data_IF_621818909416
#
_entry.id   IF_621818909416
#
_cell.length_a   1.000
_cell.length_b   1.000
_cell.length_c   1.000
_cell.angle_alpha   90.00
_cell.angle_beta   90.00
_cell.angle_gamma   90.00
#
_symmetry.space_group_name_H-M   'P 1'
#
loop_
_entity.id
_entity.type
_entity.pdbx_description
1 polymer ?
#
# COMPACT_ATOMS: atom_id res chain seq x y z
N UNK A 1 -54.14 -14.06 12.97
CA UNK A 1 -52.36 -13.83 13.33
C UNK A 1 -52.02 -12.22 13.57
N UNK A 2 -51.63 -12.17 14.94
CA UNK A 2 -51.41 -10.63 15.23
C UNK A 2 -49.88 -10.85 14.80
N UNK A 3 -49.48 -9.95 14.24
CA UNK A 3 -48.03 -9.64 13.64
C UNK A 3 -46.93 -9.23 15.02
N UNK A 4 -46.98 -9.86 15.81
CA UNK A 4 -45.60 -9.22 17.01
C UNK A 4 -44.61 -8.34 16.67
N UNK A 5 -44.36 -7.22 17.52
CA UNK A 5 -43.36 -6.27 16.49
C UNK A 5 -42.13 -6.94 16.48
N UNK A 6 -41.37 -6.80 15.84
CA UNK A 6 -39.75 -7.31 15.20
C UNK A 6 -38.76 -6.33 15.98
N UNK A 7 -39.38 -5.41 16.86
CA UNK A 7 -38.30 -4.88 17.40
C UNK A 7 -38.89 -4.16 18.75
N UNK A 8 -38.34 -4.93 20.21
CA UNK A 8 -38.81 -4.06 21.79
C UNK A 8 -37.27 -4.02 21.92
N UNK A 9 -37.53 -2.63 22.42
CA UNK A 9 -36.26 -1.69 23.30
C UNK A 9 -36.55 -2.27 24.56
N UNK A 10 -35.31 -2.95 25.58
CA UNK A 10 -35.42 -3.09 26.73
C UNK A 10 -34.77 -1.66 27.65
N UNK A 11 -35.18 -1.27 28.28
CA UNK A 11 -34.99 -0.23 29.32
C UNK A 11 -34.38 -0.79 30.55
N UNK A 12 -32.69 -0.81 30.86
CA UNK A 12 -32.48 -1.05 31.99
C UNK A 12 -31.78 -0.02 33.03
N UNK A 13 -32.57 -0.17 34.51
CA UNK A 13 -32.44 1.13 35.55
C UNK A 13 -31.12 0.70 36.01
N UNK A 14 -29.84 1.27 36.03
CA UNK A 14 -28.73 1.42 37.17
C UNK A 14 -28.45 2.37 38.00
N UNK A 15 -28.47 1.82 39.51
CA UNK A 15 -28.42 2.97 40.09
C UNK A 15 -26.77 2.75 40.82
N UNK A 16 -25.90 3.43 40.69
CA UNK A 16 -24.55 3.59 40.93
C UNK A 16 -24.72 4.03 42.52
N UNK A 17 -23.44 4.13 43.04
CA UNK A 17 -22.87 4.81 44.30
C UNK A 17 -23.05 6.17 44.46
N UNK A 18 -23.60 6.83 43.98
CA UNK A 18 -23.82 8.32 43.67
C UNK A 18 -25.63 8.58 43.27
N UNK A 19 -26.36 7.71 44.12
CA UNK A 19 -27.60 7.24 43.13
C UNK A 19 -28.14 8.18 41.83
N UNK A 20 -27.35 7.85 40.46
CA UNK A 20 -27.43 8.60 39.26
C UNK A 20 -28.27 7.19 38.73
N UNK A 21 -29.58 7.35 38.04
CA UNK A 21 -30.04 6.47 37.43
C UNK A 21 -29.89 6.30 36.14
N UNK A 22 -29.10 5.37 35.46
CA UNK A 22 -28.75 4.63 34.07
C UNK A 22 -30.18 4.71 33.35
N UNK A 23 -30.50 4.94 32.58
CA UNK A 23 -31.20 4.06 31.43
C UNK A 23 -30.49 4.13 30.26
N UNK A 24 -30.48 2.09 30.03
CA UNK A 24 -29.92 1.83 28.66
C UNK A 24 -30.79 1.31 27.82
N UNK A 25 -30.93 0.99 26.79
CA UNK A 25 -31.57 0.99 25.22
C UNK A 25 -30.82 -0.30 25.08
N UNK A 26 -31.18 -1.56 25.27
CA UNK A 26 -30.90 -3.09 24.68
C UNK A 26 -31.62 -3.21 23.47
N UNK A 27 -31.42 -4.47 22.25
CA UNK A 27 -31.31 -4.70 21.26
C UNK A 27 -31.38 -6.23 21.72
N UNK A 28 -33.16 -6.84 21.73
CA UNK A 28 -32.43 -8.18 22.23
C UNK A 28 -32.52 -9.10 20.90
N UNK A 29 -32.14 -10.52 21.11
CA UNK A 29 -32.23 -11.38 19.89
C UNK A 29 -33.92 -11.53 19.11
N UNK A 30 -33.99 -11.47 18.08
CA UNK A 30 -35.18 -11.48 18.14
C UNK A 30 -35.66 -12.70 17.91
N UNK A 31 -34.84 -13.54 17.52
CA UNK A 31 -35.03 -14.77 17.36
C UNK A 31 -35.34 -15.43 18.63
N UNK A 32 -34.66 -16.06 19.63
CA UNK A 32 -34.41 -15.87 20.90
C UNK A 32 -36.28 -15.40 21.92
N UNK A 33 -36.26 -13.95 21.38
CA UNK A 33 -37.34 -13.38 21.48
C UNK A 33 -39.25 -13.98 21.23
N UNK A 34 -39.10 -14.38 20.06
CA UNK A 34 -39.79 -15.11 19.10
C UNK A 34 -40.36 -16.51 20.02
N UNK A 35 -39.12 -17.10 20.42
CA UNK A 35 -39.12 -18.59 20.92
C UNK A 35 -40.16 -18.48 22.29
N UNK A 36 -39.59 -17.34 23.11
CA UNK A 36 -40.11 -16.83 24.20
C UNK A 36 -41.33 -16.49 23.99
N UNK A 37 -41.82 -15.87 23.45
CA UNK A 37 -43.33 -15.04 23.11
C UNK A 37 -44.08 -16.59 22.86
N UNK A 38 -43.75 -17.54 22.07
CA UNK A 38 -44.58 -18.31 21.65
C UNK A 38 -44.89 -19.67 22.72
N UNK A 39 -44.13 -19.39 23.40
CA UNK A 39 -43.98 -20.55 24.49
C UNK A 39 -44.79 -20.16 25.77
N UNK A 40 -44.74 -18.65 25.29
CA UNK A 40 -45.88 -17.77 26.35
C UNK A 40 -47.24 -17.95 26.52
N UNK A 41 -46.94 -17.44 24.95
CA UNK A 41 -48.40 -17.58 24.41
C UNK A 41 -49.16 -19.14 24.22
N UNK A 42 -48.60 -20.34 24.17
CA UNK A 42 -48.87 -21.99 23.98
C UNK A 42 -48.75 -22.23 25.96
N UNK A 43 -48.65 -21.07 26.71
CA UNK A 43 -49.29 -21.43 28.37
C UNK A 43 -47.78 -22.34 28.70
N UNK A 44 -46.86 -22.10 28.07
CA UNK A 44 -45.67 -23.73 28.13
C UNK A 44 -45.01 -22.85 29.13
N UNK A 45 -44.78 -21.02 29.24
CA UNK A 45 -43.33 -20.32 29.56
C UNK A 45 -43.93 -19.17 30.26
N UNK A 46 -43.32 -18.85 31.24
CA UNK A 46 -43.40 -17.56 31.89
C UNK A 46 -43.22 -16.39 31.04
N UNK A 47 -43.36 -14.96 31.19
CA UNK A 47 -42.62 -13.92 30.82
C UNK A 47 -41.60 -13.24 31.33
N UNK A 48 -40.37 -14.17 30.57
CA UNK A 48 -39.00 -14.32 30.88
C UNK A 48 -38.68 -12.80 31.33
N UNK A 49 -39.46 -11.64 30.60
CA UNK A 49 -38.53 -10.00 30.55
C UNK A 49 -39.06 -9.13 31.21
N UNK A 50 -39.95 -9.94 31.81
CA UNK A 50 -40.27 -8.73 32.88
C UNK A 50 -39.68 -9.39 34.13
N UNK A 51 -38.82 -10.47 34.01
CA UNK A 51 -38.37 -11.11 35.20
C UNK A 51 -36.54 -10.66 35.57
N UNK A 52 -36.38 -10.15 34.66
CA UNK A 52 -34.71 -9.50 34.75
C UNK A 52 -34.50 -8.53 36.02
N UNK A 53 -33.49 -9.12 36.93
CA UNK A 53 -33.22 -7.79 38.04
C UNK A 53 -31.34 -8.10 37.98
N UNK A 54 -30.50 -8.45 37.34
CA UNK A 54 -29.69 -8.61 37.08
C UNK A 54 -29.00 -8.41 35.56
N UNK A 55 -28.35 -7.26 35.70
CA UNK A 55 -27.37 -7.20 33.89
C UNK A 55 -25.70 -7.47 34.39
N UNK A 56 -25.62 -8.38 33.65
CA UNK A 56 -24.03 -8.57 33.58
C UNK A 56 -23.38 -8.34 32.64
N UNK A 57 -22.33 -7.38 32.65
CA UNK A 57 -21.35 -6.51 31.69
C UNK A 57 -20.19 -7.31 31.78
N UNK A 58 -19.61 -8.02 30.49
CA UNK A 58 -18.68 -8.48 29.99
C UNK A 58 -17.29 -7.33 29.93
N UNK A 59 -16.00 -7.95 30.11
CA UNK A 59 -15.04 -7.16 29.64
C UNK A 59 -14.75 -7.00 27.95
N UNK A 60 -15.03 -5.86 27.69
CA UNK A 60 -15.16 -5.71 25.72
C UNK A 60 -13.77 -6.73 25.15
N UNK A 61 -12.87 -6.56 25.47
CA UNK A 61 -12.03 -7.33 24.54
C UNK A 61 -12.36 -9.16 24.65
N UNK A 62 -13.08 -9.23 25.79
CA UNK A 62 -13.85 -10.99 25.59
C UNK A 62 -15.10 -10.83 24.65
N UNK A 63 -15.28 -9.91 24.86
CA UNK A 63 -17.12 -10.09 24.72
C UNK A 63 -17.41 -9.73 23.21
N UNK A 64 -16.26 -10.49 21.76
CA UNK A 64 -16.74 -10.22 20.60
C UNK A 64 -17.51 -10.80 19.77
N UNK A 65 -18.04 -12.36 20.32
CA UNK A 65 -18.34 -13.36 19.98
C UNK A 65 -19.85 -13.31 19.37
N UNK A 66 -20.29 -12.34 19.94
CA UNK A 66 -22.02 -12.24 18.83
C UNK A 66 -21.73 -11.72 17.61
N UNK A 67 -20.47 -10.70 17.53
CA UNK A 67 -19.90 -10.04 16.27
C UNK A 67 -19.22 -10.63 15.43
N UNK A 68 -18.98 -12.14 15.90
CA UNK A 68 -18.22 -12.84 15.05
C UNK A 68 -19.28 -13.56 14.16
N UNK A 69 -20.09 -14.09 15.31
CA UNK A 69 -21.65 -14.66 14.68
C UNK A 69 -22.01 -14.12 13.89
N UNK A 70 -22.62 -12.86 13.92
CA UNK A 70 -22.98 -12.42 13.21
C UNK A 70 -22.98 -12.12 11.54
N UNK A 71 -21.25 -11.92 11.68
CA UNK A 71 -20.43 -12.08 10.38
C UNK A 71 -20.45 -12.78 9.54
N UNK A 72 -20.04 -14.32 10.11
CA UNK A 72 -20.03 -15.68 9.85
C UNK A 72 -21.49 -15.71 8.78
N UNK A 73 -22.80 -15.53 10.04
CA UNK A 73 -23.95 -15.54 9.49
C UNK A 73 -24.23 -14.80 8.03
N UNK A 74 -23.88 -13.37 8.35
CA UNK A 74 -23.99 -12.74 7.17
C UNK A 74 -23.03 -13.23 5.77
N UNK A 75 -21.96 -13.90 6.33
CA UNK A 75 -21.00 -14.66 4.92
C UNK A 75 -21.35 -15.73 4.43
N UNK A 76 -22.33 -16.35 5.14
CA UNK A 76 -23.26 -17.84 4.60
C UNK A 76 -25.03 -17.05 3.70
N UNK A 77 -24.92 -16.24 3.77
CA UNK A 77 -26.02 -15.27 3.13
C UNK A 77 -25.94 -14.29 1.85
N UNK A 78 -24.39 -14.16 1.64
CA UNK A 78 -23.24 -13.50 0.52
C UNK A 78 -23.14 -14.28 -0.32
N UNK A 79 -23.41 -14.23 -1.73
CA UNK A 79 -22.62 -14.85 -2.70
C UNK A 79 -21.06 -14.95 -2.44
N UNK A 80 -20.48 -16.24 -2.79
CA UNK A 80 -18.97 -16.66 -2.38
C UNK A 80 -18.30 -15.46 -3.16
N UNK A 81 -17.51 -14.73 -3.09
CA UNK A 81 -16.64 -13.44 -3.54
C UNK A 81 -15.42 -14.57 -3.43
N UNK A 82 -14.66 -15.94 -3.86
CA UNK A 82 -13.56 -16.11 -3.82
C UNK A 82 -13.30 -16.18 -5.12
N UNK A 83 -11.72 -15.66 -5.46
CA UNK A 83 -11.35 -15.72 -6.82
C UNK A 83 -11.08 -17.13 -7.31
N UNK A 84 -11.39 -17.84 -8.34
CA UNK A 84 -11.68 -18.70 -9.13
C UNK A 84 -10.48 -19.68 -8.85
N UNK A 85 -9.24 -18.96 -9.06
CA UNK A 85 -8.33 -19.77 -8.75
C UNK A 85 -7.37 -20.19 -7.54
N UNK A 86 -8.30 -19.71 -6.00
CA UNK A 86 -8.25 -19.80 -4.71
C UNK A 86 -8.99 -21.24 -4.57
N UNK A 87 -10.30 -20.81 -5.20
CA UNK A 87 -11.49 -21.97 -4.75
C UNK A 87 -11.07 -23.58 -4.22
N UNK A 88 -10.48 -24.31 -4.68
CA UNK A 88 -10.01 -25.50 -4.79
C UNK A 88 -8.89 -25.51 -3.92
N UNK A 89 -7.73 -24.85 -3.78
CA UNK A 89 -6.92 -25.15 -2.63
C UNK A 89 -7.33 -24.25 -1.36
N UNK A 90 -8.24 -23.83 -1.62
CA UNK A 90 -8.37 -22.77 -0.39
C UNK A 90 -9.58 -23.98 0.32
N UNK A 91 -10.50 -25.06 -0.32
CA UNK A 91 -11.14 -25.93 -0.15
C UNK A 91 -10.17 -27.48 0.62
N UNK A 92 -8.91 -27.47 0.23
CA UNK A 92 -8.05 -28.24 -0.09
C UNK A 92 -8.72 -29.46 -0.99
N UNK A 93 -8.77 -29.42 -2.34
CA UNK A 93 -9.00 -30.31 -3.38
C UNK A 93 -7.89 -30.23 -4.12
N UNK A 94 -7.46 -31.04 -5.23
CA UNK A 94 -6.77 -30.52 -6.26
C UNK A 94 -5.20 -30.55 -6.02
N UNK A 95 -4.52 -29.72 -7.02
CA UNK A 95 -3.04 -29.44 -6.67
C UNK A 95 -2.82 -28.42 -5.85
N UNK A 96 -1.98 -28.15 -4.51
CA UNK A 96 -1.72 -27.08 -3.78
C UNK A 96 -1.16 -25.81 -4.38
N UNK A 97 -0.39 -26.26 -5.88
CA UNK A 97 0.31 -25.73 -6.42
C UNK A 97 -0.58 -24.32 -7.29
N UNK A 98 -1.81 -24.96 -7.75
CA UNK A 98 -2.64 -24.16 -8.78
C UNK A 98 -2.79 -23.26 -8.60
N UNK A 99 -2.60 -22.53 -7.59
CA UNK A 99 -2.74 -20.92 -6.64
C UNK A 99 -1.26 -20.32 -6.60
N UNK A 100 0.06 -20.80 -7.62
CA UNK A 100 1.31 -20.17 -7.56
C UNK A 100 1.00 -19.14 -8.58
N UNK A 101 2.12 -18.05 -8.83
CA UNK A 101 2.38 -17.46 -9.99
C UNK A 101 2.43 -18.06 -11.03
N UNK A 102 3.16 -18.90 -10.85
CA UNK A 102 3.64 -20.09 -11.80
C UNK A 102 2.54 -21.41 -12.64
N UNK A 103 1.45 -21.70 -11.93
CA UNK A 103 0.05 -22.79 -12.32
C UNK A 103 -0.54 -21.63 -12.55
N UNK A 104 -0.68 -20.69 -12.93
CA UNK A 104 -2.27 -19.20 -13.20
C UNK A 104 -1.88 -19.36 -14.85
N UNK A 105 -2.91 -19.05 -15.30
CA UNK A 105 -3.33 -18.84 -16.88
C UNK A 105 -2.09 -17.43 -17.28
N UNK A 106 -1.80 -18.17 -18.72
CA UNK A 106 -0.21 -17.25 -19.30
C UNK A 106 -0.30 -15.82 -19.08
N UNK A 107 -1.63 -15.52 -19.50
CA UNK A 107 -2.31 -13.93 -19.40
C UNK A 107 -2.13 -13.41 -18.19
N UNK A 108 -2.40 -13.72 -17.30
CA UNK A 108 -2.01 -13.28 -15.70
C UNK A 108 -0.98 -13.85 -15.01
N UNK A 109 0.08 -14.15 -15.59
CA UNK A 109 1.90 -14.45 -15.70
C UNK A 109 2.66 -13.18 -15.72
N UNK A 110 3.28 -12.28 -14.81
CA UNK A 110 3.67 -11.60 -15.20
C UNK A 110 5.39 -11.78 -15.11
N UNK A 111 6.11 -11.22 -16.08
CA UNK A 111 7.34 -11.70 -16.74
C UNK A 111 7.90 -10.05 -16.24
N UNK A 112 7.46 -8.71 -16.33
CA UNK A 112 8.05 -7.42 -16.38
C UNK A 112 7.40 -7.40 -14.77
N UNK A 113 8.91 -7.27 -14.33
CA UNK A 113 8.82 -6.83 -12.36
C UNK A 113 9.50 -5.22 -12.38
N UNK A 114 8.72 -4.27 -11.49
CA UNK A 114 9.47 -3.32 -11.17
C UNK A 114 10.01 -3.28 -9.82
N UNK A 115 11.16 -3.62 -9.43
CA UNK A 115 11.52 -3.92 -7.99
C UNK A 115 11.63 -2.34 -7.52
N UNK A 116 11.61 -1.58 -7.95
CA UNK A 116 11.99 -0.10 -7.18
C UNK A 116 13.19 -0.22 -6.93
N UNK A 117 12.95 0.15 -5.29
CA UNK A 117 14.66 0.13 -4.10
C UNK A 117 14.94 -0.89 -4.01
N UNK A 118 14.30 -2.83 -4.21
CA UNK A 118 14.55 -3.59 -3.70
C UNK A 118 15.89 -4.05 -4.21
N UNK A 119 16.90 -3.63 -5.13
CA UNK A 119 18.55 -4.01 -5.27
C UNK A 119 18.92 -2.56 -5.05
N UNK A 120 20.68 -3.12 -4.65
CA UNK A 120 21.50 -2.19 -4.15
C UNK A 120 21.87 -1.46 -5.10
N UNK A 121 22.67 -2.48 -6.12
CA UNK A 121 23.91 -2.64 -6.88
C UNK A 121 23.20 -3.88 -8.13
N UNK A 122 24.11 -4.05 -9.07
CA UNK A 122 23.57 -4.90 -10.24
C UNK A 122 23.93 -6.01 -9.69
N UNK A 123 25.54 -6.09 -9.30
CA UNK A 123 26.34 -7.33 -8.16
C UNK A 123 25.06 -7.68 -7.43
N UNK A 124 23.85 -7.07 -6.63
CA UNK A 124 22.85 -7.49 -5.86
C UNK A 124 21.64 -8.06 -6.67
N UNK A 125 21.35 -7.88 -8.06
CA UNK A 125 20.73 -8.25 -9.12
C UNK A 125 21.41 -10.01 -9.08
N UNK A 126 22.40 -9.48 -9.62
CA UNK A 126 23.16 -11.03 -10.23
C UNK A 126 23.51 -12.15 -9.41
N UNK A 127 23.94 -11.42 -7.64
CA UNK A 127 23.41 -12.64 -6.56
C UNK A 127 22.28 -13.12 -6.24
N UNK A 128 21.15 -12.39 -6.67
CA UNK A 128 19.63 -13.04 -6.44
C UNK A 128 19.65 -13.92 -7.44
N UNK A 129 19.74 -14.17 -8.68
CA UNK A 129 19.52 -15.28 -9.40
C UNK A 129 20.29 -16.56 -9.43
N UNK A 130 20.77 -16.87 -8.93
CA UNK A 130 22.27 -18.07 -9.01
C UNK A 130 21.52 -19.25 -10.06
N UNK A 131 22.40 -19.39 -10.84
CA UNK A 131 22.54 -20.13 -12.02
C UNK A 131 21.53 -19.62 -13.39
N UNK A 132 21.21 -18.41 -13.03
CA UNK A 132 20.77 -17.34 -14.18
C UNK A 132 21.99 -16.66 -15.00
N UNK A 133 21.89 -16.14 -16.29
CA UNK A 133 22.48 -15.19 -17.01
C UNK A 133 21.77 -13.82 -16.58
N UNK A 134 22.60 -12.52 -16.02
CA UNK A 134 22.04 -11.67 -15.69
C UNK A 134 22.54 -10.29 -16.96
N UNK A 135 21.67 -10.00 -17.55
CA UNK A 135 22.07 -9.07 -18.57
C UNK A 135 21.85 -7.75 -18.78
N UNK A 136 22.66 -6.94 -18.91
CA UNK A 136 21.51 -5.11 -19.04
C UNK A 136 20.47 -5.72 -21.12
N UNK A 137 19.90 -4.84 -20.50
CA UNK A 137 19.02 -4.74 -21.77
C UNK A 137 19.53 -3.89 -22.72
N UNK A 138 19.58 -4.33 -24.41
CA UNK A 138 20.15 -3.53 -25.18
C UNK A 138 19.95 -2.00 -25.31
N UNK A 139 19.51 -1.43 -24.88
CA UNK A 139 19.53 0.13 -24.75
C UNK A 139 19.84 0.58 -23.29
N UNK A 140 20.71 -0.19 -22.61
CA UNK A 140 21.68 0.12 -21.59
C UNK A 140 22.61 0.07 -21.35
N UNK A 141 22.85 -1.01 -22.71
CA UNK A 141 24.25 -1.78 -22.65
C UNK A 141 25.40 -0.80 -23.09
N UNK A 142 25.60 0.38 -22.64
CA UNK A 142 26.91 1.23 -23.00
C UNK A 142 28.28 0.37 -21.94
N UNK A 143 29.04 -0.15 -22.68
CA UNK A 143 30.46 -0.60 -22.00
C UNK A 143 31.50 -0.05 -21.19
N UNK A 144 30.69 0.78 -20.52
CA UNK A 144 31.02 1.78 -19.06
C UNK A 144 30.94 1.03 -17.72
N UNK A 145 30.87 1.44 -16.64
CA UNK A 145 30.47 1.16 -15.31
C UNK A 145 29.01 0.84 -15.24
N UNK A 146 28.95 -0.35 -14.20
CA UNK A 146 27.48 -1.10 -13.90
C UNK A 146 26.59 0.59 -13.62
N UNK A 147 25.43 0.32 -14.65
CA UNK A 147 24.68 1.63 -14.39
C UNK A 147 23.23 1.37 -12.60
N UNK A 148 23.78 2.62 -12.15
CA UNK A 148 22.55 3.00 -10.51
C UNK A 148 21.47 2.16 -11.00
N UNK A 149 20.47 1.54 -9.66
CA UNK A 149 19.43 1.24 -9.59
C UNK A 149 19.01 2.74 -9.54
N UNK A 150 17.30 2.67 -9.34
CA UNK A 150 16.49 1.51 -9.71
C UNK A 150 16.68 0.38 -11.25
N UNK A 151 15.80 -0.62 -10.88
CA UNK A 151 16.12 -1.88 -11.93
C UNK A 151 14.55 -2.32 -12.40
N UNK A 152 14.20 -2.35 -13.53
CA UNK A 152 13.06 -3.02 -14.35
C UNK A 152 13.95 -4.72 -14.17
N UNK A 153 13.28 -5.96 -13.93
CA UNK A 153 13.58 -7.46 -14.57
C UNK A 153 12.66 -7.76 -15.23
N UNK A 154 13.07 -8.28 -16.85
CA UNK A 154 12.03 -9.18 -17.16
C UNK A 154 12.60 -10.78 -16.80
N UNK A 155 12.10 -11.31 -16.41
CA UNK A 155 12.00 -12.34 -15.35
C UNK A 155 11.47 -13.66 -16.42
N UNK A 156 12.34 -14.44 -17.08
CA UNK A 156 11.60 -15.83 -18.21
C UNK A 156 11.09 -16.37 -17.28
N UNK A 157 9.79 -17.38 -17.65
CA UNK A 157 9.20 -18.32 -16.90
C UNK A 157 10.09 -19.46 -16.63
N UNK A 158 11.55 -20.28 -17.29
CA UNK A 158 12.33 -20.90 -17.26
C UNK A 158 13.17 -20.72 -15.82
N UNK A 159 13.35 -19.50 -15.39
CA UNK A 159 14.18 -19.01 -14.38
C UNK A 159 13.67 -19.85 -12.96
N UNK A 160 15.00 -20.56 -12.58
CA UNK A 160 14.67 -21.81 -11.38
C UNK A 160 13.80 -20.60 -10.61
N UNK A 161 13.10 -21.34 -9.41
CA UNK A 161 12.55 -20.88 -8.53
C UNK A 161 13.11 -20.99 -7.35
N UNK A 162 13.94 -20.11 -6.51
CA UNK A 162 14.40 -19.96 -5.26
C UNK A 162 14.30 -21.11 -4.01
N UNK A 163 14.94 -22.46 -4.15
CA UNK A 163 14.43 -23.80 -3.34
C UNK A 163 14.34 -24.79 -4.10
N UNK A 164 15.38 -25.58 -4.07
CA UNK A 164 15.28 -27.18 -3.81
C UNK A 164 14.13 -28.10 -2.90
N UNK A 165 13.76 -28.73 -3.04
CA UNK A 165 12.20 -29.51 -2.57
C UNK A 165 12.92 -28.90 -1.22
N UNK A 166 11.49 -28.86 0.05
CA UNK A 166 11.51 -28.66 0.97
C UNK A 166 11.73 -30.08 1.50
N UNK A 167 12.83 -30.33 2.47
CA UNK A 167 13.32 -31.33 3.30
C UNK A 167 11.19 -31.61 4.15
N UNK A 168 10.61 -32.76 3.82
CA UNK A 168 9.60 -33.20 5.23
C UNK A 168 7.98 -33.63 4.51
N UNK A 169 8.22 -33.93 3.28
CA UNK A 169 6.83 -34.67 3.21
C UNK A 169 7.25 -35.94 2.58
N UNK A 170 6.71 -36.93 3.58
CA UNK A 170 7.15 -38.65 3.56
C UNK A 170 6.33 -38.92 2.56
N UNK A 171 6.79 -39.15 1.39
CA UNK A 171 6.27 -39.95 0.47
C UNK A 171 6.44 -41.26 0.62
N UNK A 172 5.57 -42.32 0.60
CA UNK A 172 6.35 -43.66 1.17
C UNK A 172 7.04 -44.53 0.46
N UNK A 173 7.54 -45.56 1.12
CA UNK A 173 8.40 -46.13 0.65
C UNK A 173 8.52 -46.75 -0.60
N UNK A 174 9.83 -46.81 -1.54
CA UNK A 174 9.64 -47.53 -2.81
C UNK A 174 11.08 -47.21 -3.46
N UNK A 175 11.82 -48.14 -3.19
CA UNK A 175 12.74 -48.63 -3.25
C UNK A 175 14.31 -47.66 -4.25
N UNK A 176 15.52 -47.81 -3.43
CA UNK A 176 16.40 -47.27 -3.84
C UNK A 176 17.07 -47.75 -5.33
N UNK A 177 17.35 -46.98 -5.88
CA UNK A 177 18.04 -46.32 -6.82
C UNK A 177 19.26 -45.43 -6.65
N UNK A 178 20.18 -45.60 -6.25
CA UNK A 178 21.28 -45.46 -6.19
C UNK A 178 21.73 -44.59 -7.63
N UNK A 179 21.29 -43.10 -7.75
CA UNK A 179 21.71 -41.93 -8.77
C UNK A 179 22.07 -41.29 -8.55
N UNK A 180 23.98 -40.98 -9.05
CA UNK A 180 24.94 -40.12 -9.66
C UNK A 180 24.37 -38.40 -8.91
N UNK A 181 24.97 -37.58 -8.40
CA UNK A 181 24.67 -36.23 -8.85
C UNK A 181 25.40 -36.15 -10.07
N UNK A 182 24.26 -35.77 -11.19
CA UNK A 182 25.04 -35.37 -12.40
C UNK A 182 24.81 -33.66 -12.50
N UNK A 183 26.06 -33.22 -12.61
CA UNK A 183 25.92 -31.89 -13.44
C UNK A 183 25.41 -31.88 -14.21
N UNK A 184 24.39 -31.69 -14.76
CA UNK A 184 24.10 -31.70 -16.49
C UNK A 184 24.44 -30.36 -17.36
N UNK A 185 25.61 -30.14 -17.35
CA UNK A 185 26.36 -29.04 -18.28
C UNK A 185 25.54 -29.58 -19.58
N UNK A 186 25.07 -28.44 -20.65
CA UNK A 186 24.57 -28.50 -21.32
C UNK A 186 22.89 -27.10 -21.70
N UNK A 187 22.46 -27.41 -20.69
CA UNK A 187 20.74 -26.36 -20.67
C UNK A 187 21.49 -24.57 -21.21
N UNK A 188 21.20 -24.12 -22.30
CA UNK A 188 21.05 -22.79 -21.67
C UNK A 188 20.57 -21.90 -20.84
N UNK A 189 21.29 -21.56 -19.89
CA UNK A 189 20.87 -20.39 -18.49
C UNK A 189 19.97 -19.94 -18.94
N UNK A 190 18.73 -19.60 -18.50
CA UNK A 190 18.09 -18.70 -18.29
C UNK A 190 18.08 -17.07 -18.01
N UNK A 191 18.04 -16.48 -19.00
CA UNK A 191 18.47 -14.60 -19.07
C UNK A 191 17.55 -13.79 -18.67
N UNK A 192 17.30 -13.12 -17.61
CA UNK A 192 17.00 -12.19 -16.57
C UNK A 192 17.48 -10.77 -17.30
N UNK A 193 16.85 -10.25 -17.64
CA UNK A 193 17.08 -8.76 -18.35
C UNK A 193 17.01 -8.09 -17.47
N UNK A 194 17.83 -7.16 -17.01
CA UNK A 194 18.01 -5.65 -16.05
C UNK A 194 17.92 -4.34 -17.33
N UNK A 195 16.76 -4.01 -16.92
CA UNK A 195 16.84 -2.44 -17.23
C UNK A 195 16.33 -1.27 -16.33
N UNK A 196 17.73 -0.54 -16.53
CA UNK A 196 17.49 0.47 -14.84
C UNK A 196 16.84 1.41 -15.92
N UNK A 197 16.55 2.25 -14.83
CA UNK A 197 15.66 3.55 -15.50
C UNK A 197 16.05 4.30 -14.25
N UNK A 198 16.06 5.83 -14.88
CA UNK A 198 16.10 7.10 -13.99
C UNK A 198 15.48 7.12 -13.05
N UNK A 199 14.98 7.00 -12.00
CA UNK A 199 14.40 7.35 -10.50
C UNK A 199 13.60 9.09 -10.96
N UNK A 200 12.20 8.85 -10.87
CA UNK A 200 11.66 9.99 -10.48
C UNK A 200 12.81 11.19 -9.98
N UNK A 201 13.10 12.53 -10.59
CA UNK A 201 14.19 13.10 -9.65
C UNK A 201 13.69 13.58 -8.00
N UNK A 202 14.46 13.81 -7.06
CA UNK A 202 14.15 14.35 -5.45
C UNK A 202 13.62 15.73 -5.95
N UNK A 203 12.69 16.58 -5.08
CA UNK A 203 12.47 17.52 -5.12
C UNK A 203 13.31 18.90 -4.38
N UNK A 204 13.56 19.91 -4.10
CA UNK A 204 14.89 20.80 -4.13
C UNK A 204 15.20 20.89 -2.22
N UNK A 205 13.93 20.23 -1.50
CA UNK A 205 14.10 20.02 -0.16
C UNK A 205 14.67 19.11 0.29
N UNK A 206 14.80 19.03 1.22
CA UNK A 206 15.40 17.35 2.33
C UNK A 206 13.97 16.95 2.45
N UNK A 207 13.36 17.78 2.81
CA UNK A 207 12.26 16.47 3.01
C UNK A 207 11.24 16.01 1.74
N UNK A 208 11.87 16.39 0.40
CA UNK A 208 11.62 15.95 -1.18
C UNK A 208 12.89 14.83 -1.49
N UNK A 209 14.00 14.50 -0.49
CA UNK A 209 14.39 13.59 -0.76
C UNK A 209 14.06 11.97 -0.31
N UNK A 210 14.39 11.19 -1.42
CA UNK A 210 14.22 10.02 -1.84
C UNK A 210 14.62 8.94 -0.71
N UNK A 211 13.58 8.53 0.10
CA UNK A 211 14.27 7.14 0.59
C UNK A 211 14.34 6.08 0.01
N UNK A 212 15.30 5.40 0.69
CA UNK A 212 16.15 4.05 0.19
C UNK A 212 16.15 2.81 0.72
N UNK A 213 15.81 1.61 0.44
CA UNK A 213 15.61 0.79 1.37
C UNK A 213 17.36 0.09 1.22
N UNK A 214 17.64 0.28 2.68
CA UNK A 214 19.24 0.08 3.29
C UNK A 214 19.26 -1.65 3.08
N UNK A 215 18.23 -2.32 2.48
CA UNK A 215 18.71 -3.93 3.16
C UNK A 215 18.64 -4.62 1.85
N UNK A 216 19.92 -5.35 1.60
CA UNK A 216 20.36 -6.42 0.70
C UNK A 216 19.69 -7.95 1.21
N UNK A 217 18.99 -7.85 0.00
CA UNK A 217 17.71 -9.01 0.34
C UNK A 217 18.62 -10.44 -0.33
N UNK A 218 18.30 -11.34 0.49
CA UNK A 218 18.87 -13.04 0.38
C UNK A 218 17.64 -13.25 -1.37
N UNK A 219 18.49 -14.09 -1.65
CA UNK A 219 17.67 -15.13 -3.46
C UNK A 219 16.55 -15.27 -2.94
N UNK A 220 16.59 -16.21 -1.87
CA UNK A 220 15.03 -16.43 -1.42
C UNK A 220 14.04 -15.43 -0.60
N UNK A 221 14.33 -14.47 -0.28
CA UNK A 221 13.77 -13.23 -0.04
C UNK A 221 13.24 -12.36 -1.48
N UNK A 222 14.09 -12.42 -2.47
CA UNK A 222 13.83 -11.51 -3.52
C UNK A 222 12.91 -12.47 -4.68
N UNK A 223 13.16 -13.83 -4.47
CA UNK A 223 12.24 -14.78 -4.89
C UNK A 223 10.64 -14.50 -4.15
N UNK A 224 10.24 -14.43 -2.64
CA UNK A 224 9.37 -14.06 -2.15
C UNK A 224 8.91 -13.01 -2.54
N UNK A 225 9.39 -12.09 -3.20
CA UNK A 225 8.89 -10.60 -3.84
C UNK A 225 8.39 -10.74 -4.88
N UNK A 226 9.24 -11.54 -5.62
CA UNK A 226 9.12 -11.89 -7.05
C UNK A 226 7.34 -12.38 -7.41
N UNK A 227 6.98 -13.61 -6.25
CA UNK A 227 6.04 -14.21 -6.00
C UNK A 227 5.05 -13.03 -5.79
N UNK A 228 5.68 -12.34 -4.36
CA UNK A 228 4.01 -11.45 -4.31
C UNK A 228 3.86 -9.97 -4.80
N UNK A 229 4.51 -10.14 -5.74
CA UNK A 229 4.12 -9.06 -7.01
C UNK A 229 3.64 -9.60 -8.46
N UNK A 230 3.82 -10.26 -8.35
CA UNK A 230 2.70 -11.19 -9.28
C UNK A 230 1.57 -12.11 -8.43
N UNK A 231 0.14 -12.34 -10.14
CA UNK A 231 -1.32 -13.15 -8.92
C UNK A 231 -1.09 -14.44 -8.41
N UNK A 232 -1.69 -14.55 -7.64
CA UNK A 232 -1.87 -15.67 -6.79
C UNK A 232 -2.03 -15.85 -5.66
N UNK A 233 -1.70 -16.75 -4.77
CA UNK A 233 -1.26 -17.38 -3.31
C UNK A 233 0.60 -17.32 -2.86
N UNK A 234 0.57 -16.65 -1.93
CA UNK A 234 2.02 -16.59 -1.85
C UNK A 234 2.60 -16.92 -0.08
N UNK A 235 3.04 -18.07 -0.21
CA UNK A 235 3.39 -18.45 1.38
C UNK A 235 4.54 -18.31 1.47
N UNK A 236 5.23 -17.50 2.45
CA UNK A 236 6.55 -17.27 3.00
C UNK A 236 6.74 -18.08 4.30
N UNK A 237 7.21 -18.59 4.52
CA UNK A 237 8.07 -19.34 5.50
C UNK A 237 8.85 -18.59 5.85
N UNK A 238 9.32 -18.41 7.45
CA UNK A 238 10.68 -17.95 7.61
C UNK A 238 10.84 -18.02 9.12
N UNK A 239 11.68 -19.08 9.34
CA UNK A 239 12.43 -18.81 10.81
C UNK A 239 12.46 -17.51 11.59
N UNK A 240 12.25 -17.40 13.51
CA UNK A 240 12.66 -15.95 14.00
C UNK A 240 13.64 -15.71 13.32
N UNK A 241 13.91 -14.44 13.36
CA UNK A 241 14.98 -13.51 12.48
C UNK A 241 15.34 -13.55 10.95
N UNK A 242 14.57 -14.17 10.39
CA UNK A 242 14.91 -14.37 9.00
C UNK A 242 14.30 -13.11 7.97
N UNK A 243 14.09 -12.18 8.77
CA UNK A 243 13.86 -10.38 8.16
C UNK A 243 12.30 -10.86 6.99
N UNK A 244 11.30 -11.23 8.09
CA UNK A 244 9.96 -11.52 7.51
C UNK A 244 9.22 -10.41 7.27
N UNK A 245 9.29 -9.18 8.26
CA UNK A 245 8.65 -7.92 8.51
C UNK A 245 9.70 -7.21 7.26
N UNK A 246 10.68 -7.45 6.97
CA UNK A 246 11.37 -6.31 6.17
C UNK A 246 11.27 -6.65 4.31
N UNK A 247 10.99 -8.12 3.84
CA UNK A 247 10.17 -8.92 3.21
C UNK A 247 8.67 -8.57 2.75
N UNK A 248 8.22 -8.27 3.95
CA UNK A 248 6.75 -7.73 3.60
C UNK A 248 6.35 -6.18 3.67
N UNK A 249 7.13 -5.29 4.21
CA UNK A 249 7.35 -4.14 3.74
C UNK A 249 7.81 -3.92 2.57
N UNK A 250 9.06 -4.57 2.08
CA UNK A 250 9.03 -4.12 0.72
C UNK A 250 8.44 -4.95 -0.50
N UNK A 251 7.58 -6.10 0.04
CA UNK A 251 6.44 -6.19 -1.30
C UNK A 251 5.49 -5.41 -1.06
N UNK A 252 4.45 -4.92 0.23
CA UNK A 252 4.13 -3.83 0.07
C UNK A 252 4.44 -2.29 -1.00
N UNK A 253 5.65 -2.19 -0.21
CA UNK A 253 6.33 -0.99 -1.24
C UNK A 253 6.15 -1.04 -2.68
N UNK A 254 6.78 -2.33 -3.10
CA UNK A 254 6.82 -2.76 -4.12
C UNK A 254 5.51 -2.49 -5.28
N UNK A 255 4.18 -2.88 -4.51
CA UNK A 255 2.92 -2.90 -4.82
C UNK A 255 2.38 -1.90 -5.11
N UNK A 256 2.68 -0.62 -4.11
CA UNK A 256 2.58 0.62 -3.89
C UNK A 256 2.93 1.38 -5.12
N UNK A 257 4.11 0.89 -5.59
CA UNK A 257 5.11 1.69 -6.77
C UNK A 257 4.17 0.98 -7.77
N UNK A 258 4.50 -0.23 -8.19
CA UNK A 258 3.81 -1.08 -9.29
C UNK A 258 2.68 -0.71 -10.07
N UNK A 259 1.79 -0.80 -8.89
CA UNK A 259 0.43 -0.91 -9.08
C UNK A 259 -0.48 0.10 -8.69
N UNK A 260 -0.05 1.52 -8.81
CA UNK A 260 -0.60 2.83 -7.88
C UNK A 260 -2.51 2.79 -8.10
N UNK A 261 -2.89 2.09 -8.79
CA UNK A 261 -4.36 2.14 -8.86
C UNK A 261 -4.78 1.21 -8.17
N UNK A 262 -4.47 -0.24 -7.43
CA UNK A 262 -4.67 -1.13 -6.92
C UNK A 262 -4.39 -0.79 -5.46
N UNK A 263 -5.21 -1.54 -3.94
CA UNK A 263 -5.12 -1.25 -2.39
C UNK A 263 -4.80 -2.75 -2.46
N UNK A 264 -3.79 -2.38 -0.62
CA UNK A 264 -3.13 -3.52 -0.27
C UNK A 264 -4.38 -3.43 1.00
N UNK A 265 -4.32 -4.91 1.22
CA UNK A 265 -4.97 -4.69 2.74
C UNK A 265 -3.56 -5.68 3.81
N UNK A 266 -3.85 -5.19 4.44
CA UNK A 266 -2.67 -5.74 5.67
C UNK A 266 -2.89 -6.19 6.72
N UNK A 267 -3.02 -7.74 7.06
CA UNK A 267 -3.97 -8.43 8.17
C UNK A 267 -2.82 -8.66 8.78
N UNK A 268 -2.81 -8.62 10.04
CA UNK A 268 -1.90 -8.84 11.22
C UNK A 268 -2.74 -9.46 12.35
N UNK A 269 -2.13 -10.32 13.55
CA UNK A 269 -2.34 -11.01 14.69
C UNK A 269 -2.91 -9.86 15.39
N UNK A 270 -1.76 -8.86 15.81
CA UNK A 270 -1.11 -7.88 16.66
C UNK A 270 -1.16 -6.57 16.23
N UNK A 271 -1.40 -5.59 16.90
CA UNK A 271 -1.08 -4.40 16.70
C UNK A 271 0.30 -3.69 16.39
N UNK A 272 1.27 -4.82 17.94
CA UNK A 272 2.71 -4.62 17.02
C UNK A 272 3.25 -4.70 16.05
N UNK A 273 2.94 -5.92 15.43
CA UNK A 273 3.33 -6.38 13.99
C UNK A 273 2.72 -5.42 13.08
N UNK A 274 1.75 -4.83 12.83
CA UNK A 274 1.30 -3.63 12.57
C UNK A 274 1.89 -2.90 12.84
N UNK A 275 2.45 -1.93 13.93
CA UNK A 275 2.97 -0.91 13.77
C UNK A 275 4.60 -1.14 13.49
N UNK A 276 5.17 -2.05 13.86
CA UNK A 276 6.25 -2.68 13.34
C UNK A 276 6.61 -2.59 11.48
N UNK A 277 5.57 -2.91 10.80
CA UNK A 277 5.41 -3.12 8.79
C UNK A 277 5.16 -1.31 8.88
N UNK A 278 4.44 -0.61 9.68
CA UNK A 278 4.35 0.70 8.98
C UNK A 278 5.32 1.65 9.48
N UNK A 279 6.62 1.62 11.03
CA UNK A 279 7.43 2.37 10.92
C UNK A 279 8.71 2.42 9.63
N UNK A 280 8.41 1.10 9.49
CA UNK A 280 9.63 0.63 8.74
C UNK A 280 8.92 0.87 7.27
N UNK A 281 7.56 0.95 6.84
CA UNK A 281 7.42 1.36 5.64
C UNK A 281 7.44 2.95 5.71
N UNK A 282 7.02 3.83 6.54
CA UNK A 282 7.37 5.10 7.22
C UNK A 282 8.53 5.66 6.57
N UNK A 283 10.27 4.63 6.61
CA UNK A 283 11.30 4.80 6.08
C UNK A 283 11.13 5.03 4.61
N UNK A 284 10.69 4.50 3.98
CA UNK A 284 10.65 4.04 2.75
C UNK A 284 9.66 5.19 1.41
N UNK A 285 8.58 5.66 2.34
CA UNK A 285 7.51 6.38 1.23
C UNK A 285 7.20 7.56 2.02
N UNK A 286 7.38 8.30 1.58
CA UNK A 286 7.40 10.16 1.42
C UNK A 286 5.71 10.18 2.15
N UNK A 287 4.90 9.62 1.20
CA UNK A 287 3.49 10.17 1.86
C UNK A 287 2.80 9.58 2.92
N UNK A 288 3.78 9.05 3.86
CA UNK A 288 3.39 7.95 5.66
C UNK A 288 4.76 9.01 6.57
N UNK A 289 6.36 9.11 5.96
CA UNK A 289 6.89 10.03 6.98
C UNK A 289 6.53 10.84 7.78
N UNK A 290 5.50 11.74 8.06
CA UNK A 290 5.25 12.51 8.77
C UNK A 290 4.26 12.31 9.70
N UNK A 291 4.08 10.98 9.96
CA UNK A 291 2.74 10.70 10.51
C UNK A 291 2.80 9.68 11.55
N UNK A 292 2.96 9.74 12.73
CA UNK A 292 3.20 8.23 13.68
C UNK A 292 1.43 7.89 13.95
N UNK A 293 0.46 8.45 14.06
CA UNK A 293 -1.14 8.14 14.14
C UNK A 293 -2.09 7.69 12.67
N UNK A 294 -1.69 6.17 12.49
CA UNK A 294 -2.41 5.56 11.40
C UNK A 294 -3.83 5.83 11.65
N UNK A 295 -4.58 5.82 12.90
CA UNK A 295 -5.45 5.77 13.29
C UNK A 295 -6.28 6.91 12.12
N UNK A 296 -8.02 6.07 11.82
CA UNK A 296 -8.70 6.75 10.80
C UNK A 296 -8.80 8.25 11.73
N UNK A 297 -8.77 8.95 12.73
CA UNK A 297 -8.48 10.00 13.42
C UNK A 297 -7.21 10.73 13.27
N UNK A 298 -6.36 10.01 13.38
CA UNK A 298 -4.98 10.32 13.31
C UNK A 298 -4.89 11.02 11.51
N UNK A 299 -4.98 10.26 10.56
CA UNK A 299 -5.24 10.68 8.94
C UNK A 299 -6.01 11.68 9.24
N UNK A 300 -7.39 11.99 9.82
CA UNK A 300 -8.04 12.75 9.29
C UNK A 300 -7.19 14.33 9.53
N UNK A 301 -6.59 14.20 10.65
CA UNK A 301 -6.26 15.57 11.32
C UNK A 301 -5.07 15.61 10.21
N UNK A 302 -4.23 15.02 10.08
CA UNK A 302 -2.92 15.07 9.51
C UNK A 302 -3.50 15.88 8.00
N UNK A 303 -4.34 15.27 7.18
CA UNK A 303 -5.08 15.72 5.95
C UNK A 303 -5.26 17.18 5.95
N UNK A 304 -6.15 16.95 7.20
CA UNK A 304 -6.97 18.69 7.36
C UNK A 304 -5.58 20.03 7.53
N UNK A 305 -4.39 19.11 7.85
CA UNK A 305 -2.94 20.17 8.40
C UNK A 305 -2.46 20.19 7.13
N UNK A 306 -2.09 19.09 6.40
CA UNK A 306 -1.45 18.97 5.24
C UNK A 306 -2.35 20.50 3.47
N UNK A 307 -3.86 19.92 4.49
CA UNK A 307 -4.36 20.99 3.23
C UNK A 307 -3.88 22.60 3.51
N UNK A 308 -3.98 22.38 4.65
CA UNK A 308 -3.45 24.23 5.57
C UNK A 308 -2.00 24.21 4.70
N UNK A 309 -0.85 23.56 4.74
CA UNK A 309 0.60 23.80 4.42
C UNK A 309 0.25 24.12 2.75
N UNK A 310 -0.12 23.56 2.41
CA UNK A 310 -0.52 23.05 0.78
C UNK A 310 -0.96 24.44 0.22
N UNK A 311 -1.93 25.29 0.53
CA UNK A 311 -2.65 26.46 0.43
C UNK A 311 -2.10 27.64 0.57
N UNK A 312 -1.34 27.44 1.77
CA UNK A 312 -0.28 28.26 2.22
C UNK A 312 0.94 28.19 1.37
N UNK A 313 1.51 27.38 0.71
CA UNK A 313 2.60 27.22 -0.56
C UNK A 313 1.93 27.65 -1.77
N UNK A 314 0.54 27.18 -2.12
CA UNK A 314 -0.15 27.73 -3.18
C UNK A 314 0.12 29.34 -3.10
N UNK A 315 -0.46 30.16 -1.71
CA UNK A 315 -0.08 31.15 -1.57
C UNK A 315 1.18 31.84 -2.21
N UNK A 316 2.24 31.12 -1.33
CA UNK A 316 3.86 31.74 -1.81
C UNK A 316 4.47 31.57 -3.49
N UNK A 317 3.34 30.66 -3.79
CA UNK A 317 3.59 30.30 -5.04
C UNK A 317 3.02 31.38 -6.52
N UNK A 318 1.63 32.28 -5.63
CA UNK A 318 1.03 32.90 -6.42
C UNK A 318 1.67 34.54 -6.32
N UNK A 319 2.53 34.74 -5.28
CA UNK A 319 2.85 35.94 -4.61
C UNK A 319 4.09 36.00 -5.49
N UNK A 320 4.97 34.77 -5.51
CA UNK A 320 6.02 35.14 -6.35
C UNK A 320 6.00 34.66 -7.85
N UNK A 321 4.82 34.77 -8.79
CA UNK A 321 4.38 35.02 -9.62
C UNK A 321 4.16 36.20 -9.94
N UNK A 322 3.59 36.96 -9.41
CA UNK A 322 2.85 38.10 -9.41
C UNK A 322 1.01 38.32 -9.41
N UNK A 323 0.75 37.00 -9.08
CA UNK A 323 -0.76 36.97 -9.02
C UNK A 323 -1.14 37.08 -7.43
N UNK A 324 -2.71 37.69 -7.66
CA UNK A 324 -3.33 37.81 -6.31
C UNK A 324 -3.00 36.79 -5.66
N UNK A 325 -2.80 36.50 -3.99
CA UNK A 325 -2.92 35.79 -3.36
C UNK A 325 -3.90 35.12 -2.45
N UNK A 326 -5.09 35.46 -3.25
CA UNK A 326 -6.69 34.78 -2.68
C UNK A 326 -6.74 33.85 -3.95
N UNK A 327 -5.76 32.91 -4.43
CA UNK A 327 -6.05 32.02 -4.78
C UNK A 327 -5.57 30.57 -4.30
N UNK A 328 -5.18 30.77 -3.18
CA UNK A 328 -4.42 30.15 -1.91
C UNK A 328 -5.80 29.85 -0.79
N UNK A 329 -7.22 30.40 -1.34
CA UNK A 329 -7.75 30.11 -0.02
C UNK A 329 -8.48 28.99 -0.19
N UNK A 330 -9.30 28.47 -1.06
CA UNK A 330 -9.83 26.90 -1.57
C UNK A 330 -9.22 25.70 -2.29
N UNK A 331 -9.24 24.93 -2.06
CA UNK A 331 -8.41 23.78 -3.33
C UNK A 331 -9.19 24.27 -4.04
N UNK A 332 -10.47 24.50 -4.24
CA UNK A 332 -11.06 25.15 -5.82
C UNK A 332 -10.14 25.79 -6.45
N UNK A 333 -9.77 27.22 -6.24
CA UNK A 333 -9.02 28.28 -6.56
C UNK A 333 -8.06 27.83 -6.53
N UNK A 334 -6.99 27.01 -6.01
CA UNK A 334 -5.84 26.49 -5.61
C UNK A 334 -5.56 25.90 -7.09
N UNK A 335 -6.76 24.72 -7.86
CA UNK A 335 -6.92 24.15 -8.45
C UNK A 335 -6.97 25.07 -10.08
N UNK A 336 -7.63 26.02 -9.88
CA UNK A 336 -7.96 26.66 -11.26
C UNK A 336 -6.44 27.61 -11.37
N UNK A 337 -5.80 28.11 -10.02
CA UNK A 337 -5.01 28.70 -10.74
C UNK A 337 -3.58 27.89 -11.09
N UNK A 338 -3.87 26.63 -10.58
CA UNK A 338 -2.49 25.37 -11.14
C UNK A 338 -3.04 25.14 -12.79
N UNK A 339 -4.07 25.00 -12.85
CA UNK A 339 -4.67 24.53 -14.22
C UNK A 339 -4.02 26.05 -14.98
N UNK A 340 -4.73 27.28 -14.56
CA UNK A 340 -4.58 28.44 -15.63
C UNK A 340 -3.72 29.56 -16.07
N UNK A 341 -2.56 29.44 -15.02
CA UNK A 341 -1.07 29.86 -14.35
C UNK A 341 -0.04 29.30 -14.58
N UNK A 342 0.15 28.13 -13.83
CA UNK A 342 1.09 27.01 -13.31
C UNK A 342 1.75 26.32 -14.30
N UNK A 343 0.77 25.28 -14.58
CA UNK A 343 0.54 24.19 -15.66
C UNK A 343 1.07 24.90 -17.13
N UNK A 344 0.89 26.10 -17.18
CA UNK A 344 0.60 26.66 -18.90
C UNK A 344 2.54 27.36 -18.97
N UNK A 345 2.49 27.75 -17.54
CA UNK A 345 4.06 27.95 -17.63
C UNK A 345 5.07 26.83 -17.79
N UNK A 346 4.93 26.17 -16.86
CA UNK A 346 5.87 24.69 -17.26
C UNK A 346 5.63 24.24 -18.37
N UNK A 347 4.61 24.49 -19.51
CA UNK A 347 4.75 23.86 -20.22
C UNK A 347 5.49 24.60 -21.40
N UNK A 348 5.34 25.72 -21.23
CA UNK A 348 6.20 26.76 -22.59
C UNK A 348 7.84 26.35 -21.87
N UNK A 349 8.34 26.47 -20.83
CA UNK A 349 9.30 26.10 -19.72
C UNK A 349 9.79 24.95 -20.95
N UNK A 350 8.63 24.04 -20.70
CA UNK A 350 9.46 22.57 -21.07
C UNK A 350 9.45 22.55 -22.54
N UNK A 351 8.74 23.57 -23.62
CA UNK A 351 8.94 23.49 -24.88
C UNK A 351 10.36 24.63 -24.99
N UNK A 352 10.95 25.58 -24.46
CA UNK A 352 11.86 26.14 -24.31
C UNK A 352 13.27 25.21 -24.09
N UNK A 353 12.85 24.44 -23.02
CA UNK A 353 13.99 23.77 -22.90
C UNK A 353 14.77 22.71 -23.95
N UNK A 354 13.12 22.60 -24.56
CA UNK A 354 13.55 21.02 -25.37
C UNK A 354 13.76 21.88 -26.63
N UNK A 355 13.56 23.29 -27.42
CA UNK A 355 14.30 24.13 -28.29
C UNK A 355 16.14 24.71 -28.06
N UNK A 356 15.92 25.10 -26.86
CA UNK A 356 17.33 24.71 -26.57
C UNK A 356 18.68 24.28 -26.53
N UNK A 357 17.96 23.08 -26.54
CA UNK A 357 18.93 21.88 -26.15
C UNK A 357 20.31 21.55 -25.31
N UNK A 358 21.54 21.71 -25.63
CA UNK A 358 22.61 21.77 -24.68
C UNK A 358 23.15 22.85 -24.59
N UNK A 359 22.31 24.45 -25.03
CA UNK A 359 22.30 25.34 -24.56
C UNK A 359 22.86 25.97 -22.94
N UNK A 360 24.29 26.19 -22.80
CA UNK A 360 24.71 26.43 -21.33
C UNK A 360 23.68 27.51 -20.81
N UNK A 361 23.35 26.97 -19.29
CA UNK A 361 22.19 27.63 -18.51
C UNK A 361 21.10 28.22 -19.15
N UNK A 362 20.38 27.32 -20.60
CA UNK A 362 19.19 28.13 -20.79
C UNK A 362 18.42 26.90 -20.21
N UNK A 363 18.30 26.23 -19.29
CA UNK A 363 16.97 25.88 -18.21
C UNK A 363 17.09 26.35 -17.23
N UNK A 364 18.01 27.08 -17.08
CA UNK A 364 17.98 28.04 -15.61
C UNK A 364 17.00 29.43 -16.18
N UNK A 365 17.63 29.75 -17.21
CA UNK A 365 17.16 31.39 -17.65
C UNK A 365 15.52 30.89 -18.11
N UNK A 366 14.86 30.20 -18.18
CA UNK A 366 13.54 29.96 -18.53
C UNK A 366 12.88 29.44 -17.69
N UNK A 367 13.62 28.93 -16.47
CA UNK A 367 13.09 28.42 -15.48
C UNK A 367 11.75 29.68 -14.85
N UNK A 368 10.50 28.78 -15.00
CA UNK A 368 9.46 30.16 -14.66
C UNK A 368 9.13 30.23 -12.96
N UNK A 369 9.76 29.45 -11.97
CA UNK A 369 9.79 29.75 -10.60
C UNK A 369 11.04 29.56 -9.87
N UNK A 370 11.86 30.12 -10.54
CA UNK A 370 12.61 30.59 -9.34
C UNK A 370 12.48 31.67 -8.00
N UNK A 371 11.67 32.50 -7.84
CA UNK A 371 11.69 33.27 -7.35
C UNK A 371 10.91 32.49 -6.25
N UNK A 372 10.53 31.42 -5.99
CA UNK A 372 9.41 30.64 -5.73
C UNK A 372 10.15 29.75 -4.58
N UNK A 373 11.77 29.08 -5.62
CA UNK A 373 12.77 28.40 -4.88
C UNK A 373 13.88 29.23 -4.10
N UNK A 374 13.44 30.25 -4.11
CA UNK A 374 14.56 31.14 -3.14
C UNK A 374 15.47 31.04 -2.26
N UNK A 375 14.53 29.90 -1.24
CA UNK A 375 14.99 29.69 0.12
C UNK A 375 15.14 27.88 0.25
N UNK A 376 15.46 27.72 -0.66
CA UNK A 376 16.04 26.28 -0.90
C UNK A 376 17.21 26.15 -0.23
N UNK A 377 17.99 24.76 0.23
CA UNK A 377 19.09 25.07 1.14
C UNK A 377 20.63 25.39 0.57
N UNK A 378 19.97 24.39 -0.83
CA UNK A 378 21.18 24.64 -1.64
C UNK A 378 20.96 25.21 -3.51
N UNK A 379 21.55 26.00 -4.36
CA UNK A 379 21.12 26.33 -5.32
C UNK A 379 20.48 25.39 -5.60
N UNK A 380 19.20 25.70 -6.74
CA UNK A 380 18.31 24.81 -7.53
C UNK A 380 19.28 24.33 -8.59
N UNK A 381 20.19 25.35 -9.22
CA UNK A 381 20.88 24.97 -10.53
C UNK A 381 22.02 24.88 -9.76
N UNK A 382 23.02 24.24 -9.73
CA UNK A 382 24.34 24.08 -9.56
C UNK A 382 25.07 24.94 -10.69
N UNK A 383 26.37 25.29 -10.67
CA UNK A 383 26.87 26.31 -11.77
C UNK A 383 27.77 25.37 -12.42
N UNK A 384 28.27 23.98 -11.97
CA UNK A 384 29.20 23.39 -12.53
C UNK A 384 28.61 21.93 -13.41
N UNK A 385 26.93 21.74 -12.89
CA UNK A 385 25.96 21.22 -13.50
C UNK A 385 25.65 21.15 -14.69
N UNK A 386 25.40 19.76 -15.45
CA UNK A 386 25.16 19.37 -16.90
C UNK A 386 23.63 19.79 -16.99
N UNK A 387 23.43 20.27 -18.00
CA UNK A 387 21.71 20.70 -18.43
C UNK A 387 20.79 20.00 -18.30
N UNK A 388 20.99 18.26 -18.19
CA UNK A 388 20.41 17.03 -18.21
C UNK A 388 19.96 17.58 -16.55
N UNK A 389 21.12 17.70 -15.90
CA UNK A 389 21.24 17.82 -14.34
C UNK A 389 20.28 18.84 -13.64
N UNK A 390 20.26 19.88 -14.50
CA UNK A 390 19.63 20.99 -14.56
C UNK A 390 18.12 20.81 -14.76
N UNK A 391 17.75 19.88 -15.73
CA UNK A 391 16.22 19.41 -15.97
C UNK A 391 15.98 18.77 -15.30
N UNK A 392 16.73 18.08 -14.57
CA UNK A 392 15.97 16.84 -13.70
C UNK A 392 15.39 17.70 -12.40
N UNK A 393 16.91 18.92 -12.20
CA UNK A 393 16.66 19.74 -11.07
C UNK A 393 14.98 20.60 -11.17
N UNK A 394 14.44 20.99 -12.27
CA UNK A 394 14.04 21.68 -12.49
C UNK A 394 12.45 20.42 -12.28
N UNK A 395 12.39 19.26 -12.97
CA UNK A 395 11.24 18.35 -12.86
C UNK A 395 11.29 17.65 -11.40
N UNK A 396 12.33 17.83 -10.30
CA UNK A 396 12.41 18.08 -8.73
C UNK A 396 11.14 19.17 -8.32
N UNK A 397 11.77 20.47 -9.17
CA UNK A 397 10.71 21.44 -8.62
C UNK A 397 9.43 21.75 -8.85
N UNK A 398 9.18 20.98 -10.42
CA UNK A 398 8.13 20.80 -10.54
C UNK A 398 7.01 20.13 -9.94
N UNK A 399 7.23 19.05 -9.10
CA UNK A 399 6.78 18.09 -8.14
C UNK A 399 6.16 18.60 -7.27
N UNK A 400 7.46 19.69 -6.29
CA UNK A 400 6.95 20.28 -5.25
C UNK A 400 5.65 21.07 -5.49
N UNK A 401 5.85 21.50 -6.71
CA UNK A 401 4.17 22.85 -6.96
C UNK A 401 3.40 21.78 -7.47
N UNK A 402 3.31 20.40 -7.74
CA UNK A 402 2.08 19.88 -8.27
C UNK A 402 1.28 19.39 -6.97
N UNK A 403 0.12 19.96 -6.78
CA UNK A 403 -1.08 19.73 -5.80
C UNK A 403 -1.37 18.44 -5.33
N UNK A 404 -1.36 17.63 -4.45
CA UNK A 404 -2.02 16.83 -4.09
C UNK A 404 -3.46 16.73 -3.75
N UNK A 405 -4.30 15.93 -4.00
CA UNK A 405 -5.54 15.78 -3.99
C UNK A 405 -6.48 16.09 -2.82
N UNK A 406 -6.40 17.21 -2.02
CA UNK A 406 -7.34 17.65 -0.54
C UNK A 406 -8.48 18.09 -0.87
N UNK A 407 -9.20 18.13 -2.07
CA UNK A 407 -10.52 18.85 -2.33
C UNK A 407 -11.10 17.91 -1.48
N UNK A 408 -11.51 16.92 -1.40
CA UNK A 408 -12.69 15.93 -0.37
C UNK A 408 -12.39 16.32 0.92
N UNK A 409 -11.28 17.00 1.85
CA UNK A 409 -11.73 17.24 2.72
C UNK A 409 -11.98 18.45 3.29
N UNK A 410 -11.99 19.32 2.00
CA UNK A 410 -13.13 20.81 2.15
C UNK A 410 -14.29 20.31 1.90
N UNK A 411 -14.79 19.46 0.83
CA UNK A 411 -16.28 19.56 1.00
C UNK A 411 -16.91 18.60 2.07
N UNK A 412 -15.99 17.24 2.26
CA UNK A 412 -17.07 16.63 3.70
C UNK A 412 -16.54 17.25 5.03
N UNK A 413 -17.51 17.08 5.46
CA UNK A 413 -17.92 17.92 6.64
C UNK A 413 -17.13 17.12 8.02
N UNK A 414 -18.43 16.19 8.62
CA UNK A 414 -18.20 14.87 9.51
C UNK A 414 -17.28 14.65 8.95
N UNK A 415 -16.01 14.28 10.70
CA UNK A 415 -15.20 13.38 11.04
C UNK A 415 -15.15 12.06 10.52
N UNK A 416 -16.82 11.59 10.50
CA UNK A 416 -17.11 10.03 10.07
C UNK A 416 -17.02 10.37 8.37
N UNK A 417 -17.67 11.08 7.70
CA UNK A 417 -17.59 10.93 6.07
C UNK A 417 -16.14 11.08 5.74
N UNK A 418 -15.22 12.50 6.07
CA UNK A 418 -13.86 12.15 6.15
C UNK A 418 -13.15 11.04 5.87
N UNK A 419 -13.38 10.42 7.06
CA UNK A 419 -12.67 8.90 7.37
C UNK A 419 -13.07 8.13 6.56
N UNK A 420 -14.19 8.03 6.28
CA UNK A 420 -15.18 7.06 4.89
C UNK A 420 -14.28 7.36 3.88
N UNK A 421 -14.25 8.39 3.58
CA UNK A 421 -13.41 8.81 2.19
C UNK A 421 -11.95 8.05 2.23
N UNK A 422 -11.04 8.34 3.38
CA UNK A 422 -9.86 7.53 3.61
C UNK A 422 -9.98 6.24 3.19
N UNK A 423 -10.35 5.55 3.68
CA UNK A 423 -11.23 3.94 3.98
C UNK A 423 -11.13 3.48 2.31
N UNK A 424 -12.18 4.31 0.95
CA UNK A 424 -12.75 3.76 0.62
C UNK A 424 -12.24 4.38 -1.01
N UNK A 425 -11.41 5.89 -0.87
CA UNK A 425 -10.83 6.25 -1.57
C UNK A 425 -9.93 6.65 -1.86
N UNK A 426 -9.13 7.15 -0.75
CA UNK A 426 -8.02 8.03 -0.67
C UNK A 426 -6.99 6.87 -0.63
N UNK A 427 -7.04 5.78 0.85
CA UNK A 427 -5.82 4.60 1.08
C UNK A 427 -5.34 4.16 -0.05
N UNK A 428 -4.19 3.74 0.09
CA UNK A 428 -3.65 2.59 -1.21
C UNK A 428 -3.23 1.27 -0.24
N UNK A 429 -2.94 1.73 1.29
CA UNK A 429 -2.81 0.73 2.18
C UNK A 429 -3.43 0.82 3.50
N UNK A 430 -4.40 -0.38 3.51
CA UNK A 430 -5.20 -0.29 4.85
C UNK A 430 -4.85 -1.50 5.24
N UNK A 431 -5.13 -0.90 6.99
CA UNK A 431 -4.31 -2.66 7.71
C UNK A 431 -5.32 -2.17 9.26
#
# INVERSE_FOLDING_TARGET
MAQLPTRRFFHAVLADSQFLVRKLELRLDPAQYHTDAKAMADGTGADVYQSFNVLLRRKPKENNFKAILEAIRELLTTPLATPPWLHDVLLGYGDPAAAAYWSLPADQRVTKHDFADTFLDLDHVRASFPGCDVRLAPDGADGGADPPPPYRLTIPHEVPRGGGAAPGVEAGEGEAGEGEAGEGEGGERPVVLVEPYERRAAGPYPQDALRVNPVRFTPMQVEALRAAMSAGLSLVVGPPGTGKTDTAVQAVSNLLHAYPRQRTLVITHSNQALNDVFEKLLLRDELLATERDFSRRGRVNYMLGRRLELLARVEALAKSLDVPADVGYTCETAGYFFKATVAPRWEAFEAEARRAGDEEGAVERHFPFSDFFADTPSPLFAPAASGAAHLDAARGAWRHVELEECRAFELLRSSYDRGNYLLTKHAKAVA
#
